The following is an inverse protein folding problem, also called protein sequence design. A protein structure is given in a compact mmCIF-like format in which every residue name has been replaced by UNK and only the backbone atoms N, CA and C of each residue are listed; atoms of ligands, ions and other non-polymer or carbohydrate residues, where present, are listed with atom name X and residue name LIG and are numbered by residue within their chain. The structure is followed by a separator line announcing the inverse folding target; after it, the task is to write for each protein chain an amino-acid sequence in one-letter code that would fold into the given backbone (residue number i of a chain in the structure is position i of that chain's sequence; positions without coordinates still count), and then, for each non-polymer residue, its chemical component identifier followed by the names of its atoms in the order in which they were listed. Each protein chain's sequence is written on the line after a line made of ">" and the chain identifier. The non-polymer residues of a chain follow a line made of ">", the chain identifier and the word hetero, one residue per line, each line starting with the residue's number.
data_IF_458966572922
#
_entry.id   IF_458966572922
#
_cell.length_a   1.000
_cell.length_b   1.000
_cell.length_c   1.000
_cell.angle_alpha   90.00
_cell.angle_beta   90.00
_cell.angle_gamma   90.00
#
_symmetry.space_group_name_H-M   'P 1'
#
loop_
_entity.id
_entity.type
_entity.pdbx_description
1 polymer ?
#
# COMPACT_ATOMS: atom_id res chain seq x y z
N UNK A 1 -0.64 12.37 7.38
CA UNK A 1 -1.77 12.56 6.57
C UNK A 1 -1.10 10.97 5.65
N UNK A 2 -1.67 9.76 5.90
CA UNK A 2 -1.51 8.95 4.98
C UNK A 2 -2.52 8.47 3.82
N UNK A 3 -1.92 8.66 2.24
CA UNK A 3 -2.89 9.15 1.30
C UNK A 3 -3.17 7.89 0.54
N UNK A 4 -3.19 6.80 1.13
CA UNK A 4 -3.33 5.29 0.60
C UNK A 4 -4.15 4.30 1.65
N UNK A 5 -4.24 5.49 2.99
CA UNK A 5 -4.08 4.43 4.32
C UNK A 5 -5.61 4.12 4.35
N UNK A 6 -6.47 4.57 4.18
CA UNK A 6 -8.10 4.44 3.43
C UNK A 6 -8.27 3.30 2.57
N UNK A 7 -7.62 2.91 1.69
CA UNK A 7 -7.47 1.81 0.60
C UNK A 7 -6.97 0.65 0.91
N UNK A 8 -6.23 -0.10 1.82
CA UNK A 8 -5.70 -0.80 2.65
C UNK A 8 -7.02 -2.27 2.23
N UNK A 9 -6.13 -3.28 1.37
CA UNK A 9 -6.68 -4.68 1.80
C UNK A 9 -5.76 -5.42 2.64
N UNK A 10 -7.47 -5.87 4.01
CA UNK A 10 -6.68 -6.85 4.49
C UNK A 10 -7.60 -7.82 4.81
N UNK A 11 -7.06 -9.01 5.86
CA UNK A 11 -7.38 -10.03 6.48
C UNK A 11 -7.41 -10.22 8.21
N UNK A 12 -7.99 -10.81 9.03
CA UNK A 12 -7.53 -10.65 9.88
C UNK A 12 -6.29 -10.78 10.50
N UNK A 13 -5.65 -9.40 11.39
CA UNK A 13 -4.39 -9.54 11.57
C UNK A 13 -3.13 -9.72 10.47
N UNK A 14 -3.89 -9.06 9.10
CA UNK A 14 -2.62 -9.12 8.07
C UNK A 14 -2.97 -7.93 7.26
N UNK A 15 -1.95 -7.01 6.78
CA UNK A 15 -2.61 -6.11 5.52
C UNK A 15 -2.17 -7.58 3.92
N UNK A 16 -2.98 -7.40 2.82
CA UNK A 16 -2.58 -7.99 1.75
C UNK A 16 -1.64 -7.33 1.21
N UNK A 17 -2.43 -5.83 0.85
CA UNK A 17 -1.98 -4.71 -0.34
C UNK A 17 -2.66 -3.54 0.04
N UNK A 18 -2.74 -2.81 -1.47
CA UNK A 18 -3.66 -1.50 -1.66
C UNK A 18 -4.87 -2.24 -2.48
N UNK A 19 -5.78 -1.36 -2.86
CA UNK A 19 -6.38 -1.05 -3.97
C UNK A 19 -5.09 -0.30 -5.14
N UNK A 20 -4.76 -1.30 -6.02
CA UNK A 20 -3.84 -0.54 -7.05
C UNK A 20 -4.45 0.16 -8.34
N UNK A 21 -5.66 0.33 -8.39
CA UNK A 21 -6.65 1.23 -9.04
C UNK A 21 -6.50 2.67 -8.32
N UNK A 22 -7.17 2.40 -7.00
CA UNK A 22 -6.80 3.74 -6.34
C UNK A 22 -5.44 4.62 -6.28
N UNK A 23 -4.46 3.56 -5.97
CA UNK A 23 -2.87 4.12 -6.29
C UNK A 23 -2.95 4.26 -7.54
N UNK A 24 -3.37 3.78 -8.86
CA UNK A 24 -3.00 4.35 -10.30
C UNK A 24 -3.72 5.87 -10.12
N UNK A 25 -5.06 5.67 -10.19
CA UNK A 25 -6.03 6.94 -10.16
C UNK A 25 -5.19 8.25 -9.44
N UNK A 26 -4.83 7.87 -7.70
CA UNK A 26 -3.59 9.00 -7.60
C UNK A 26 -2.75 9.27 -7.65
N UNK A 27 -1.95 8.48 -8.22
CA UNK A 27 -0.97 8.61 -8.75
C UNK A 27 -1.19 10.01 -10.22
N UNK A 28 -2.05 9.37 -11.22
CA UNK A 28 -2.41 10.25 -12.12
C UNK A 28 -3.03 12.11 -11.62
N UNK A 29 -3.47 11.66 -10.45
CA UNK A 29 -4.26 13.16 -9.94
C UNK A 29 -3.30 14.13 -9.69
N UNK A 30 -1.97 13.43 -9.26
CA UNK A 30 -0.28 14.23 -8.66
C UNK A 30 -0.08 14.27 -10.29
N UNK A 31 0.15 14.06 -11.27
CA UNK A 31 0.81 14.05 -12.75
C UNK A 31 1.86 13.73 -12.79
N UNK A 32 2.14 12.42 -11.84
CA UNK A 32 2.62 11.07 -12.02
C UNK A 32 2.50 10.70 -13.48
N UNK A 33 3.55 10.56 -14.03
CA UNK A 33 3.64 9.41 -15.23
C UNK A 33 2.94 7.83 -15.45
N UNK A 34 1.67 7.56 -15.58
CA UNK A 34 1.12 6.21 -14.94
C UNK A 34 1.61 5.37 -15.37
N UNK A 35 2.76 5.25 -16.03
CA UNK A 35 3.57 3.62 -16.79
C UNK A 35 4.37 3.89 -15.82
N UNK A 36 5.15 4.93 -15.14
CA UNK A 36 6.06 4.99 -14.62
C UNK A 36 5.63 4.48 -13.12
N UNK A 37 4.18 4.69 -12.72
CA UNK A 37 4.04 4.57 -11.47
C UNK A 37 3.23 3.15 -11.29
N UNK A 38 3.09 2.50 -12.74
CA UNK A 38 2.62 0.92 -12.93
C UNK A 38 3.55 0.11 -12.45
N UNK A 39 4.99 0.67 -13.05
CA UNK A 39 6.40 -0.06 -13.18
C UNK A 39 6.61 -0.09 -11.55
N UNK A 40 6.68 1.04 -10.89
CA UNK A 40 7.46 0.81 -9.48
C UNK A 40 5.97 0.69 -8.31
N UNK A 41 5.06 0.87 -8.44
CA UNK A 41 3.98 0.48 -7.27
C UNK A 41 3.93 -0.45 -6.84
N UNK A 42 4.45 -1.93 -7.58
CA UNK A 42 4.14 -3.08 -7.30
C UNK A 42 5.25 -3.79 -6.16
N UNK A 43 6.30 -2.96 -6.29
CA UNK A 43 7.58 -2.59 -5.34
C UNK A 43 7.30 -2.49 -3.96
N UNK A 44 6.95 -0.94 -4.03
CA UNK A 44 6.18 -0.12 -3.32
C UNK A 44 5.35 -0.98 -1.78
N UNK A 45 4.33 -1.73 -2.91
CA UNK A 45 3.35 -2.05 -2.55
C UNK A 45 4.05 -3.60 -1.63
N UNK A 46 4.76 -4.18 -2.30
CA UNK A 46 5.51 -5.31 -1.60
C UNK A 46 5.89 -4.80 -0.09
N UNK A 47 7.01 -4.11 -0.53
CA UNK A 47 7.92 -3.44 0.66
C UNK A 47 7.00 -2.80 2.22
N UNK A 48 5.67 -2.16 1.82
CA UNK A 48 5.02 -1.40 2.60
C UNK A 48 4.08 -2.35 2.87
N UNK A 49 3.46 -3.64 2.41
CA UNK A 49 2.60 -4.74 3.19
C UNK A 49 4.00 -5.57 4.16
N UNK A 50 4.75 -5.57 3.42
CA UNK A 50 6.21 -6.55 4.54
C UNK A 50 6.09 -5.26 6.15
N UNK A 51 6.55 -4.15 5.81
CA UNK A 51 6.27 -3.74 7.09
C UNK A 51 5.29 -3.06 8.08
N UNK A 52 3.82 -3.14 7.53
CA UNK A 52 2.43 -2.93 8.18
C UNK A 52 2.16 -4.58 8.91
N UNK A 53 2.53 -4.97 8.23
CA UNK A 53 2.56 -6.59 8.63
C UNK A 53 3.48 -6.99 9.72
N UNK A 54 5.10 -6.66 9.68
CA UNK A 54 5.80 -6.53 10.95
C UNK A 54 5.49 -5.36 11.85
N UNK A 55 4.81 -4.47 11.84
CA UNK A 55 4.68 -3.48 13.15
C UNK A 55 2.89 -4.21 14.12
N UNK A 56 2.05 -4.57 12.97
CA UNK A 56 1.22 -5.45 13.58
C UNK A 56 1.44 -6.44 14.30
N UNK A 57 2.25 -7.56 13.98
CA UNK A 57 3.07 -8.52 14.79
C UNK A 57 3.76 -7.70 15.95
N UNK A 58 4.44 -6.74 16.00
CA UNK A 58 5.08 -5.95 17.10
C UNK A 58 4.09 -5.85 18.10
N UNK A 59 2.77 -5.31 17.48
CA UNK A 59 1.95 -5.23 18.65
C UNK A 59 1.10 -6.02 19.59
N UNK A 60 1.13 -6.94 18.27
CA UNK A 60 0.64 -8.09 19.04
C UNK A 60 1.31 -8.97 19.80
N UNK A 61 3.06 -8.35 20.14
CA UNK A 61 3.64 -9.55 20.96
C UNK A 61 2.80 -8.82 22.54
N UNK A 62 3.29 -9.77 23.57
CA UNK A 62 2.51 -9.43 25.02
C UNK A 62 3.30 -8.87 25.82
#
# INVERSE_FOLDING_TARGET
>A
MQRLGGQLRLVPGAVIGWDMGAALALAEALGVNSLIAAETLPEIEAVMVRRLNEQIAAQAAP
#
